data_IF_916270241291
#
_entry.id   IF_916270241291
#
_cell.length_a   1.000
_cell.length_b   1.000
_cell.length_c   1.000
_cell.angle_alpha   90.00
_cell.angle_beta   90.00
_cell.angle_gamma   90.00
#
_symmetry.space_group_name_H-M   'P 1'
#
loop_
_entity.id
_entity.type
_entity.pdbx_description
1 polymer ?
#
# COMPACT_ATOMS: atom_id res chain seq x y z
N UNK A 1 -4.80 10.30 -0.18
CA UNK A 1 -4.32 9.23 -0.21
C UNK A 1 -2.79 9.31 0.15
N UNK A 2 -2.24 8.56 1.06
CA UNK A 2 -1.02 8.11 1.20
C UNK A 2 -0.82 6.61 1.05
N UNK A 3 -0.08 5.75 0.56
CA UNK A 3 0.28 4.77 0.77
C UNK A 3 1.59 4.13 1.68
N UNK A 4 1.07 3.80 2.86
CA UNK A 4 2.78 3.75 4.06
C UNK A 4 2.62 1.71 4.16
N UNK A 5 3.35 1.91 3.75
CA UNK A 5 3.90 0.11 4.05
C UNK A 5 4.27 0.13 5.41
N UNK A 6 4.00 -1.08 6.23
CA UNK A 6 3.98 -1.35 7.74
C UNK A 6 5.11 -2.61 7.82
N UNK A 7 6.58 -2.04 7.50
CA UNK A 7 7.82 -3.19 7.28
C UNK A 7 7.41 -4.85 8.37
N UNK A 8 7.30 -4.05 9.69
CA UNK A 8 7.16 -5.14 11.01
C UNK A 8 5.82 -5.85 10.70
N UNK A 9 5.04 -5.36 10.53
CA UNK A 9 3.79 -6.15 10.34
C UNK A 9 2.74 -6.62 9.32
N UNK A 10 3.57 -6.25 8.17
CA UNK A 10 3.46 -7.07 6.67
C UNK A 10 2.59 -6.32 6.14
N UNK A 11 1.76 -5.08 6.58
CA UNK A 11 0.45 -4.92 6.21
C UNK A 11 0.86 -3.28 4.88
N UNK A 12 0.00 -3.08 4.17
CA UNK A 12 0.15 -1.64 3.28
C UNK A 12 -1.37 -0.87 4.12
N UNK A 13 -0.86 -0.11 4.98
CA UNK A 13 -2.35 1.14 4.86
C UNK A 13 -2.40 2.64 4.22
N UNK A 14 -3.24 2.44 3.59
CA UNK A 14 -3.93 3.46 3.08
C UNK A 14 -4.06 4.65 4.16
N UNK A 15 -3.21 5.67 4.22
CA UNK A 15 -3.67 7.01 5.07
C UNK A 15 -4.43 7.85 4.22
N UNK A 16 -5.52 8.51 5.00
CA UNK A 16 -6.02 9.54 4.69
C UNK A 16 -5.08 10.40 5.25
N UNK A 17 -5.18 11.74 4.36
CA UNK A 17 -4.64 13.06 5.04
C UNK A 17 -5.90 14.24 4.46
N UNK A 18 -5.74 14.98 5.77
CA UNK A 18 -6.77 16.27 5.41
C UNK A 18 -5.49 17.35 5.80
N UNK A 19 -4.90 17.75 4.59
CA UNK A 19 -3.87 18.74 4.62
C UNK A 19 -2.25 17.92 5.79
N UNK A 20 -2.45 19.02 6.42
CA UNK A 20 -1.37 17.76 7.39
C UNK A 20 -1.66 17.08 8.66
N UNK A 21 -2.86 16.68 8.63
CA UNK A 21 -3.26 16.04 9.49
C UNK A 21 -3.97 14.01 9.10
N UNK A 22 -3.64 13.45 9.87
CA UNK A 22 -3.99 12.38 9.67
C UNK A 22 -5.42 11.96 10.38
N UNK A 23 -6.45 12.26 9.31
CA UNK A 23 -7.63 11.41 9.57
C UNK A 23 -8.46 10.49 10.05
N UNK A 24 -7.74 9.42 9.28
CA UNK A 24 -7.92 7.74 9.10
C UNK A 24 -6.90 7.11 8.15
N UNK A 25 -6.65 5.78 8.42
CA UNK A 25 -6.48 4.63 8.15
C UNK A 25 -7.02 3.11 7.55
N UNK A 26 -6.95 3.02 6.45
CA UNK A 26 -7.43 1.53 6.30
C UNK A 26 -6.48 0.59 5.95
N UNK A 27 -6.23 -0.57 6.55
CA UNK A 27 -5.62 -1.31 6.07
C UNK A 27 -5.83 -2.11 4.92
N UNK A 28 -5.02 -2.52 3.78
CA UNK A 28 -5.34 -2.78 2.41
C UNK A 28 -5.10 -4.10 2.30
N UNK A 29 -3.85 -4.66 3.06
CA UNK A 29 -3.06 -6.04 3.03
C UNK A 29 -2.84 -6.92 4.25
N UNK A 30 -3.49 -8.05 4.11
CA UNK A 30 -2.66 -8.54 5.78
C UNK A 30 -2.06 -9.50 5.15
N UNK A 31 -0.94 -9.88 5.29
CA UNK A 31 -0.13 -11.02 5.13
C UNK A 31 0.72 -10.64 3.51
N UNK A 32 0.45 -9.51 3.31
CA UNK A 32 1.34 -9.17 1.67
C UNK A 32 2.64 -10.26 2.08
N UNK A 33 3.67 -9.90 3.17
CA UNK A 33 4.60 -10.12 3.36
C UNK A 33 4.77 -8.46 3.71
N UNK A 34 7.01 -8.81 3.89
CA UNK A 34 7.59 -7.68 4.15
C UNK A 34 7.79 -6.84 3.18
N UNK A 35 6.48 -5.37 2.87
CA UNK A 35 7.13 -4.32 1.58
C UNK A 35 7.81 -3.44 2.36
N UNK A 36 8.80 -4.19 1.37
CA UNK A 36 10.04 -2.78 0.92
C UNK A 36 10.00 -1.01 0.61
N UNK A 37 9.33 -1.42 -0.48
CA UNK A 37 9.13 -0.49 -1.38
C UNK A 37 7.69 -0.14 -1.88
N UNK A 38 7.54 1.10 -2.12
CA UNK A 38 6.39 1.05 -2.89
C UNK A 38 6.15 2.45 -3.57
N UNK A 39 5.92 1.67 -5.33
CA UNK A 39 5.85 3.08 -6.18
C UNK A 39 4.48 3.22 -6.84
N UNK A 40 3.89 4.38 -6.99
CA UNK A 40 3.17 4.70 -7.89
C UNK A 40 3.18 5.09 -9.22
N UNK A 41 2.23 4.55 -10.22
CA UNK A 41 2.70 4.97 -11.50
C UNK A 41 1.77 6.46 -11.78
N UNK A 42 1.73 6.97 -12.52
CA UNK A 42 1.28 8.18 -12.95
C UNK A 42 -0.01 7.86 -13.14
N UNK A 43 -0.35 6.26 -13.93
CA UNK A 43 -1.88 5.83 -14.51
C UNK A 43 -2.39 5.76 -13.06
N UNK A 44 -2.21 5.86 -12.09
CA UNK A 44 -2.57 5.19 -10.60
C UNK A 44 -2.65 3.68 -10.52
N UNK A 45 -1.52 3.26 -11.21
CA UNK A 45 -0.94 1.78 -10.74
C UNK A 45 -0.45 1.86 -9.25
N UNK A 46 -0.12 0.77 -8.41
CA UNK A 46 0.33 0.60 -7.46
C UNK A 46 1.36 -0.70 -7.34
N UNK A 47 2.40 -0.26 -7.15
CA UNK A 47 3.38 -1.64 -6.85
C UNK A 47 3.96 -1.50 -5.79
N UNK A 48 4.13 -2.60 -5.35
CA UNK A 48 5.13 -2.96 -4.56
C UNK A 48 5.93 -3.68 -4.03
N UNK A 49 7.52 -3.39 -3.70
CA UNK A 49 8.49 -4.49 -3.73
C UNK A 49 8.39 -4.96 -2.20
N UNK A 50 8.10 -6.55 -2.12
CA UNK A 50 8.11 -7.37 -1.54
C UNK A 50 9.59 -7.91 -1.21
N UNK A 51 10.14 -8.19 -0.05
CA UNK A 51 11.41 -8.94 0.69
C UNK A 51 10.88 -10.27 0.38
N UNK A 52 11.75 -11.10 -0.90
CA UNK A 52 12.45 -12.52 -1.33
C UNK A 52 10.87 -12.98 -2.04
N UNK A 53 10.25 -11.98 -1.99
CA UNK A 53 9.23 -12.21 -3.59
C UNK A 53 9.25 -11.56 -4.63
N UNK A 54 9.82 -10.62 -4.72
CA UNK A 54 9.89 -9.46 -5.49
C UNK A 54 8.60 -8.15 -5.98
N UNK A 55 8.62 -7.61 -7.19
CA UNK A 55 7.64 -6.96 -7.24
C UNK A 55 6.08 -7.49 -7.75
N UNK A 56 5.06 -6.60 -7.17
CA UNK A 56 4.06 -7.20 -7.17
C UNK A 56 2.85 -5.77 -7.70
N UNK A 57 2.28 -5.88 -8.85
CA UNK A 57 1.61 -5.09 -8.86
C UNK A 57 -0.02 -5.22 -8.27
N UNK A 58 -0.27 -3.95 -7.68
CA UNK A 58 -2.38 -4.22 -6.88
C UNK A 58 -3.10 -4.10 -8.61
N UNK A 59 -4.22 -4.81 -8.23
CA UNK A 59 -4.59 -5.10 -9.40
C UNK A 59 -6.42 -4.21 -8.44
N UNK A 60 -7.20 -3.34 -8.38
CA UNK A 60 -8.49 -3.21 -7.99
C UNK A 60 -9.27 -4.46 -8.41
N UNK A 61 -9.70 -5.12 -7.36
CA UNK A 61 -10.80 -6.06 -7.33
C UNK A 61 -12.07 -5.62 -7.98
N UNK A 62 -12.59 -5.40 -9.21
CA UNK A 62 -13.77 -4.62 -9.27
C UNK A 62 -14.79 -5.59 -8.91
N UNK A 63 -14.75 -6.11 -7.53
CA UNK A 63 -16.54 -6.41 -7.14
C UNK A 63 -17.29 -5.53 -6.71
N UNK A 64 -18.14 -4.94 -7.38
CA UNK A 64 -19.11 -4.22 -6.73
C UNK A 64 -20.06 -4.83 -6.03
#
# INVERSE_FOLDING_TARGET
>A
HVPVGAMKFAHLVLVELDGNKVTGHSKLFEGAGRVRSIASHPNGDLYLGIDGMGIFRIVPNSKI
#
